data_IF_407171371090
#
_entry.id   IF_407171371090
#
_cell.length_a   1.000
_cell.length_b   1.000
_cell.length_c   1.000
_cell.angle_alpha   90.00
_cell.angle_beta   90.00
_cell.angle_gamma   90.00
#
_symmetry.space_group_name_H-M   'P 1'
#
loop_
_entity.id
_entity.type
_entity.pdbx_description
1 polymer ?
#
# COMPACT_ATOMS: atom_id res chain seq x y z
N UNK A 1 -43.74 -20.34 33.89
CA UNK A 1 -43.14 -20.18 32.84
C UNK A 1 -42.49 -19.05 32.32
N UNK A 2 -41.43 -19.10 33.16
CA UNK A 2 -40.41 -18.26 32.74
C UNK A 2 -39.74 -18.88 31.66
N UNK A 3 -39.81 -17.96 29.80
CA UNK A 3 -38.92 -18.24 28.73
C UNK A 3 -38.06 -16.84 29.12
N UNK A 4 -36.95 -17.68 29.07
CA UNK A 4 -36.02 -16.58 28.62
C UNK A 4 -35.80 -16.31 27.62
N UNK A 5 -35.27 -14.68 27.49
CA UNK A 5 -34.79 -14.38 26.38
C UNK A 5 -34.01 -14.31 26.15
N UNK A 6 -33.38 -15.00 24.48
CA UNK A 6 -32.14 -15.38 23.90
C UNK A 6 -30.89 -13.90 24.09
N UNK A 7 -29.67 -14.55 24.75
CA UNK A 7 -29.15 -13.20 24.90
C UNK A 7 -28.15 -13.10 23.86
N UNK A 8 -28.39 -11.67 23.47
CA UNK A 8 -27.97 -10.46 22.18
C UNK A 8 -25.94 -10.77 22.37
N UNK A 9 -25.86 -11.20 21.22
CA UNK A 9 -24.55 -11.48 21.40
C UNK A 9 -23.83 -10.25 20.64
N UNK A 10 -23.27 -9.35 21.58
CA UNK A 10 -22.61 -8.34 21.08
C UNK A 10 -21.22 -8.66 20.99
N UNK A 11 -21.13 -8.73 19.63
CA UNK A 11 -19.37 -8.84 18.92
C UNK A 11 -18.07 -7.43 19.26
N UNK A 12 -17.83 -7.85 20.37
CA UNK A 12 -16.46 -6.73 20.51
C UNK A 12 -16.08 -6.49 19.37
N UNK A 13 -16.22 -5.38 19.15
CA UNK A 13 -14.85 -4.52 18.07
C UNK A 13 -13.73 -4.86 18.19
N UNK A 14 -13.18 -6.11 17.75
CA UNK A 14 -11.56 -6.41 17.87
C UNK A 14 -10.77 -5.59 16.90
N UNK A 15 -10.18 -4.64 17.18
CA UNK A 15 -9.39 -3.89 16.42
C UNK A 15 -8.01 -4.85 16.30
N UNK A 16 -7.75 -5.91 15.42
CA UNK A 16 -7.03 -6.37 15.37
C UNK A 16 -5.52 -5.94 14.46
N UNK A 17 -4.81 -5.47 15.31
CA UNK A 17 -3.71 -4.81 14.59
C UNK A 17 -2.72 -5.34 14.26
N UNK A 18 -2.83 -6.05 12.84
CA UNK A 18 -1.77 -6.88 12.17
C UNK A 18 -0.17 -6.32 11.73
N UNK A 19 0.02 -6.59 12.76
CA UNK A 19 1.73 -5.87 12.62
C UNK A 19 2.60 -7.26 12.05
N UNK A 20 2.70 -6.48 10.76
CA UNK A 20 3.62 -7.07 9.61
C UNK A 20 4.90 -6.86 10.05
N UNK A 21 6.09 -7.80 9.88
CA UNK A 21 7.19 -7.54 10.61
C UNK A 21 8.30 -8.80 9.38
N UNK A 22 8.52 -7.85 8.48
CA UNK A 22 9.66 -8.45 7.22
C UNK A 22 11.09 -8.93 7.57
N UNK A 23 11.44 -8.54 8.16
CA UNK A 23 12.94 -8.27 8.85
C UNK A 23 13.29 -9.59 9.03
N UNK A 24 12.39 -10.60 9.36
CA UNK A 24 12.89 -12.07 9.98
C UNK A 24 12.93 -12.76 8.34
N UNK A 25 11.54 -12.73 7.83
CA UNK A 25 11.03 -14.04 6.87
C UNK A 25 11.88 -13.43 5.12
N UNK A 26 11.63 -11.92 5.21
CA UNK A 26 12.12 -11.30 4.39
C UNK A 26 10.51 -11.96 2.75
N UNK A 27 9.67 -12.18 3.67
CA UNK A 27 8.63 -12.79 2.77
C UNK A 27 7.20 -11.77 2.13
N UNK A 28 7.64 -10.57 1.31
CA UNK A 28 6.54 -9.33 1.36
C UNK A 28 6.05 -9.87 0.35
N UNK A 29 5.57 -11.12 -0.50
CA UNK A 29 4.21 -11.65 -1.21
C UNK A 29 3.21 -12.33 -0.16
N UNK A 30 3.98 -13.17 0.74
CA UNK A 30 3.18 -13.95 1.75
C UNK A 30 2.52 -13.07 2.68
N UNK A 31 3.37 -11.81 3.04
CA UNK A 31 2.52 -10.44 3.55
C UNK A 31 1.37 -10.16 2.36
N UNK A 32 1.78 -10.23 1.40
CA UNK A 32 0.99 -8.99 0.50
C UNK A 32 -0.84 -9.91 0.29
N UNK A 33 -0.47 -11.28 0.63
CA UNK A 33 -1.60 -12.10 -0.30
C UNK A 33 -2.25 -12.47 1.29
N UNK A 34 -2.11 -12.18 2.63
CA UNK A 34 -2.39 -11.92 3.44
C UNK A 34 -3.60 -10.60 3.84
N UNK A 35 -3.50 -9.59 2.90
CA UNK A 35 -3.82 -8.61 3.56
C UNK A 35 -5.11 -8.09 2.54
N UNK A 36 -6.04 -7.82 2.71
CA UNK A 36 -7.24 -7.41 1.93
C UNK A 36 -6.76 -5.87 1.07
N UNK A 37 -6.59 -5.55 -0.20
CA UNK A 37 -6.43 -4.47 -1.46
C UNK A 37 -7.21 -3.93 -2.03
N UNK A 38 -8.47 -4.66 -2.42
CA UNK A 38 -9.56 -4.27 -2.86
C UNK A 38 -10.21 -2.89 -3.09
N UNK A 39 -10.43 -2.16 -1.58
CA UNK A 39 -10.82 -0.90 -1.70
C UNK A 39 -9.73 -0.38 -2.64
N UNK A 40 -8.60 -0.32 -2.37
CA UNK A 40 -7.29 0.53 -2.88
C UNK A 40 -7.24 -0.18 -4.07
N UNK A 41 -7.01 -1.21 -4.96
CA UNK A 41 -7.18 -1.03 -5.90
C UNK A 41 -8.34 -0.79 -7.34
N UNK A 42 -9.68 -0.86 -6.15
CA UNK A 42 -10.35 0.46 -7.12
C UNK A 42 -10.46 1.76 -6.95
N UNK A 43 -10.12 2.46 -5.63
CA UNK A 43 -9.85 3.40 -5.70
C UNK A 43 -9.06 4.18 -6.23
N UNK A 44 -7.44 3.70 -6.44
CA UNK A 44 -6.15 4.47 -7.06
C UNK A 44 -5.79 3.53 -8.05
N UNK A 45 -5.97 4.59 -9.28
CA UNK A 45 -5.72 4.08 -10.73
C UNK A 45 -4.64 4.26 -11.51
N UNK A 46 -3.85 5.20 -10.34
CA UNK A 46 -2.54 6.00 -11.56
C UNK A 46 -1.60 5.35 -11.51
N UNK A 47 -0.90 5.21 -12.79
CA UNK A 47 0.21 4.37 -12.87
C UNK A 47 1.09 3.69 -12.09
N UNK A 48 1.22 4.75 -11.15
CA UNK A 48 2.33 4.19 -9.98
C UNK A 48 1.87 2.95 -9.06
N UNK A 49 0.57 3.36 -8.86
CA UNK A 49 -0.23 2.48 -8.08
C UNK A 49 -0.27 1.11 -8.77
N UNK A 50 -0.74 0.90 -10.44
CA UNK A 50 -0.94 0.26 -10.49
C UNK A 50 0.65 -0.73 -10.90
N UNK A 51 1.52 0.32 -11.07
CA UNK A 51 2.58 -0.86 -11.22
C UNK A 51 3.13 -1.44 -10.32
N UNK A 52 2.62 -0.75 -8.56
CA UNK A 52 2.79 -1.76 -7.49
C UNK A 52 1.63 -2.98 -7.53
N UNK A 53 0.42 -2.71 -7.96
CA UNK A 53 -0.32 -4.05 -7.87
C UNK A 53 0.57 -5.04 -8.86
N UNK A 54 0.95 -4.56 -10.38
CA UNK A 54 1.67 -5.45 -11.14
C UNK A 54 2.98 -6.23 -10.67
N UNK A 55 3.68 -5.86 -9.94
CA UNK A 55 5.20 -5.98 -9.21
C UNK A 55 4.42 -7.41 -8.11
N UNK A 56 3.71 -6.46 -6.95
CA UNK A 56 3.10 -7.66 -6.29
C UNK A 56 2.32 -8.93 -6.35
N UNK A 57 1.38 -8.84 -7.64
CA UNK A 57 0.86 -9.53 -8.46
C UNK A 57 1.78 -10.20 -9.11
N UNK A 58 3.09 -10.15 -9.34
CA UNK A 58 3.67 -11.17 -10.08
C UNK A 58 4.14 -11.02 -11.76
N UNK A 59 3.14 -10.12 -11.72
CA UNK A 59 3.32 -9.84 -13.37
C UNK A 59 4.79 -8.87 -13.60
N UNK A 60 5.23 -8.32 -12.94
CA UNK A 60 6.11 -7.11 -13.08
C UNK A 60 7.58 -8.08 -12.93
N UNK A 61 8.55 -8.86 -13.10
CA UNK A 61 9.69 -9.17 -12.69
C UNK A 61 10.42 -8.36 -11.64
N UNK A 62 10.95 -8.36 -10.32
CA UNK A 62 11.30 -7.20 -9.74
C UNK A 62 12.33 -7.84 -8.60
N UNK A 63 13.13 -7.51 -7.65
CA UNK A 63 13.74 -7.31 -6.93
C UNK A 63 13.02 -7.50 -5.55
N UNK A 64 13.86 -8.02 -4.68
CA UNK A 64 13.21 -7.57 -2.96
C UNK A 64 12.74 -6.47 -2.63
N UNK A 65 13.79 -4.81 -2.69
CA UNK A 65 13.37 -4.09 -2.20
C UNK A 65 12.11 -3.00 -3.28
N UNK A 66 12.16 -3.20 -4.55
CA UNK A 66 11.24 -3.00 -5.22
C UNK A 66 9.62 -3.77 -5.19
N UNK A 67 9.78 -4.85 -4.88
CA UNK A 67 8.38 -5.73 -3.93
C UNK A 67 8.10 -4.80 -2.23
N UNK A 68 9.17 -4.90 -1.60
CA UNK A 68 8.70 -3.66 -0.54
C UNK A 68 8.77 -2.16 -0.90
N UNK A 69 9.21 -1.43 -1.55
CA UNK A 69 8.58 -0.46 -1.94
C UNK A 69 7.35 -0.33 -1.94
N UNK A 70 6.69 -1.35 -3.33
CA UNK A 70 5.50 -1.36 -3.87
C UNK A 70 4.31 -1.75 -2.95
N UNK A 71 5.15 -2.82 -1.67
CA UNK A 71 3.83 -3.13 -0.82
C UNK A 71 3.71 -2.18 0.28
N UNK A 72 4.80 -0.94 0.70
CA UNK A 72 4.75 0.07 1.62
C UNK A 72 3.66 0.62 0.78
N UNK A 73 3.91 1.22 -0.30
CA UNK A 73 2.87 1.96 -1.25
C UNK A 73 1.07 1.95 -0.60
N UNK A 74 1.18 0.58 -1.13
CA UNK A 74 -0.45 0.26 -0.89
C UNK A 74 -0.80 0.41 0.75
N UNK A 75 0.02 -0.31 1.38
CA UNK A 75 0.19 0.30 2.89
C UNK A 75 -0.31 1.54 3.39
N UNK A 76 0.71 2.47 3.05
CA UNK A 76 0.62 3.65 3.12
C UNK A 76 -0.96 4.44 2.89
N UNK A 77 -1.21 3.70 1.02
CA UNK A 77 -2.67 4.07 1.01
C UNK A 77 -4.11 3.77 1.45
N UNK A 78 -3.47 2.82 2.56
CA UNK A 78 -4.67 2.21 3.44
C UNK A 78 -4.38 2.84 4.39
N UNK A 79 -3.54 3.65 5.13
CA UNK A 79 -3.50 4.34 6.21
C UNK A 79 -3.70 5.54 6.01
N UNK A 80 -4.04 6.25 4.58
CA UNK A 80 -4.51 7.61 4.51
C UNK A 80 -5.71 7.93 5.49
N UNK A 81 -5.69 9.29 5.99
CA UNK A 81 -7.10 9.58 6.89
C UNK A 81 -7.00 9.22 8.06
N UNK A 82 -6.49 8.29 8.52
CA UNK A 82 -6.19 7.70 10.05
C UNK A 82 -5.05 8.76 10.68
N UNK A 83 -6.35 9.60 11.64
CA UNK A 83 -4.73 10.26 12.63
C UNK A 83 -3.90 9.81 13.14
N UNK A 84 -2.96 8.92 13.23
CA UNK A 84 -1.76 8.30 13.35
C UNK A 84 -1.04 8.64 12.17
N UNK A 85 -1.37 8.74 10.88
CA UNK A 85 -0.65 9.02 9.86
C UNK A 85 -1.09 9.94 8.87
N UNK A 86 -0.95 11.49 9.50
CA UNK A 86 -0.24 12.86 9.15
C UNK A 86 -0.06 13.04 7.56
N UNK A 87 0.00 11.96 6.35
CA UNK A 87 0.43 11.73 5.21
C UNK A 87 -0.53 11.39 4.04
N UNK A 88 -1.09 13.15 3.07
CA UNK A 88 -1.94 12.72 2.06
C UNK A 88 -1.32 12.67 1.03
N UNK A 89 -1.67 11.29 -0.15
CA UNK A 89 -1.18 10.67 -1.14
C UNK A 89 -1.75 11.79 -2.26
N UNK A 90 -0.93 12.73 -3.35
CA UNK A 90 -1.58 13.64 -4.53
C UNK A 90 -0.95 13.39 -5.25
N UNK A 91 -1.65 13.16 -6.16
CA UNK A 91 -1.33 12.82 -8.06
C UNK A 91 -0.58 14.03 -8.85
N UNK A 92 -1.13 15.07 -7.85
CA UNK A 92 -0.68 16.67 -8.23
C UNK A 92 1.07 16.25 -8.31
N UNK A 93 0.83 16.41 -7.16
CA UNK A 93 2.30 16.48 -6.52
C UNK A 93 3.68 15.46 -6.57
N UNK A 94 3.25 14.20 -7.14
CA UNK A 94 3.88 13.02 -8.27
C UNK A 94 4.03 13.75 -9.51
N UNK A 95 3.04 14.24 -10.30
CA UNK A 95 3.09 14.92 -11.72
C UNK A 95 4.59 15.41 -11.72
N UNK A 96 4.42 16.57 -10.46
CA UNK A 96 5.14 17.85 -10.29
C UNK A 96 6.63 17.21 -10.23
N UNK A 97 6.73 16.33 -9.43
CA UNK A 97 8.11 15.53 -8.72
C UNK A 97 8.67 14.93 -10.31
N UNK A 98 7.36 13.91 -11.34
CA UNK A 98 8.41 13.47 -12.22
C UNK A 98 8.80 14.74 -13.24
N UNK A 99 8.12 16.07 -13.58
CA UNK A 99 8.27 17.42 -14.40
C UNK A 99 9.22 17.32 -14.09
N UNK A 100 9.89 17.66 -12.22
CA UNK A 100 11.15 18.28 -12.12
C UNK A 100 12.41 17.19 -12.53
N UNK A 101 12.17 15.75 -12.42
CA UNK A 101 13.00 14.84 -12.85
C UNK A 101 13.48 14.76 -14.60
N UNK A 102 12.33 14.48 -15.35
CA UNK A 102 12.10 15.13 -16.41
C UNK A 102 13.19 16.26 -17.25
N UNK A 103 13.43 17.11 -16.55
CA UNK A 103 14.14 18.45 -16.84
C UNK A 103 15.63 18.46 -16.32
N UNK A 104 16.11 18.00 -14.81
CA UNK A 104 17.20 17.59 -14.39
C UNK A 104 18.50 16.84 -15.30
N UNK A 105 19.13 17.22 -15.68
CA UNK A 105 20.07 16.58 -16.31
C UNK A 105 20.93 15.27 -15.49
N UNK A 106 21.04 14.12 -16.33
CA UNK A 106 21.35 12.84 -15.58
C UNK A 106 23.30 13.43 -15.73
N UNK A 107 23.84 13.31 -14.43
CA UNK A 107 25.27 13.66 -14.19
C UNK A 107 25.87 12.91 -15.71
N UNK A 108 25.84 11.85 -15.96
CA UNK A 108 26.59 10.81 -16.61
C UNK A 108 26.60 11.57 -18.48
N UNK A 109 25.03 12.24 -18.60
CA UNK A 109 25.20 12.11 -19.58
C UNK A 109 24.71 13.81 -20.34
N UNK A 110 24.50 14.96 -19.49
CA UNK A 110 24.25 16.16 -19.12
C UNK A 110 22.40 16.24 -19.96
N UNK A 111 22.23 14.99 -20.26
CA UNK A 111 20.55 15.17 -21.01
C UNK A 111 19.71 14.63 -19.57
N UNK A 112 18.29 15.27 -19.67
CA UNK A 112 17.27 14.66 -18.69
C UNK A 112 16.74 13.23 -19.19
N UNK A 113 16.40 12.57 -18.50
CA UNK A 113 16.23 10.94 -18.29
C UNK A 113 15.06 10.67 -17.55
#
# INVERSE_FOLDING_TARGET
MITELAPTKTMNNLIIEFKVDLTQDHDVLGAYHSIDFSEIRAKYRDPGTRYAFAVLDGITKSGYLTKLAAFRHLRDLQRIGREDFPYRYSKKEIKNLLKVASVVPNVDTGEPT
#
